data_IF_293679190507
#
_entry.id   IF_293679190507
#
_cell.length_a   1.000
_cell.length_b   1.000
_cell.length_c   1.000
_cell.angle_alpha   90.00
_cell.angle_beta   90.00
_cell.angle_gamma   90.00
#
_symmetry.space_group_name_H-M   'P 1'
#
loop_
_entity.id
_entity.type
_entity.pdbx_description
1 polymer ?
#
# COMPACT_ATOMS: atom_id res chain seq x y z
N UNK A 1 -14.79 4.39 -16.36
CA UNK A 1 -13.66 3.59 -15.72
C UNK A 1 -12.06 3.96 -14.87
N UNK A 2 -12.35 4.28 -13.63
CA UNK A 2 -10.89 4.47 -12.98
C UNK A 2 -10.54 4.26 -11.80
N UNK A 3 -9.86 4.32 -11.40
CA UNK A 3 -9.37 4.17 -9.87
C UNK A 3 -9.49 4.73 -9.17
N UNK A 4 -10.44 4.87 -7.66
CA UNK A 4 -11.18 6.06 -7.33
C UNK A 4 -10.51 6.03 -6.30
N UNK A 5 -10.38 5.08 -5.15
CA UNK A 5 -9.72 4.72 -4.14
C UNK A 5 -8.64 3.57 -3.64
N UNK A 6 -7.55 4.27 -3.36
CA UNK A 6 -6.34 2.92 -2.34
C UNK A 6 -6.33 2.49 -1.04
N UNK A 7 -6.92 2.29 -0.22
CA UNK A 7 -6.53 1.85 0.76
C UNK A 7 -5.50 0.80 1.45
N UNK A 8 -4.67 1.20 1.95
CA UNK A 8 -3.46 0.00 2.94
C UNK A 8 -2.97 -0.16 4.17
N UNK A 9 -3.36 -0.69 4.95
CA UNK A 9 -2.73 -0.99 6.20
C UNK A 9 -1.28 -2.25 6.68
N UNK A 10 -0.84 -1.83 7.28
CA UNK A 10 0.35 -2.41 7.32
C UNK A 10 1.57 -3.16 6.27
N UNK A 11 1.65 -2.59 5.17
CA UNK A 11 2.09 -2.49 4.44
C UNK A 11 3.28 -1.82 3.77
N UNK A 12 4.62 -2.33 3.72
CA UNK A 12 5.79 -2.31 3.75
C UNK A 12 5.77 -0.74 4.77
N UNK A 13 6.00 0.67 4.50
CA UNK A 13 6.11 1.88 5.06
C UNK A 13 4.64 1.98 5.85
N UNK A 14 3.66 1.77 5.03
CA UNK A 14 2.39 2.14 5.80
C UNK A 14 2.11 1.42 6.88
N UNK A 15 1.76 1.82 7.86
CA UNK A 15 0.78 1.16 9.44
C UNK A 15 -0.06 1.01 8.93
N UNK A 16 -0.95 0.42 10.57
CA UNK A 16 -2.14 0.42 10.89
C UNK A 16 -3.04 1.84 11.06
N UNK A 17 -2.56 3.26 10.48
CA UNK A 17 -3.28 4.48 11.34
C UNK A 17 -2.98 4.88 12.35
N UNK A 18 -2.62 3.89 13.52
CA UNK A 18 -2.20 4.30 14.89
C UNK A 18 -0.98 5.28 15.51
N UNK A 19 -0.03 4.50 14.89
CA UNK A 19 1.14 4.91 15.33
C UNK A 19 2.06 5.12 14.63
N UNK A 20 1.87 4.78 12.72
CA UNK A 20 2.14 4.70 11.69
C UNK A 20 1.13 4.97 10.76
N UNK A 21 1.43 5.86 9.65
CA UNK A 21 0.02 6.61 8.88
C UNK A 21 -0.44 5.19 8.12
N UNK A 22 -1.40 4.96 7.72
CA UNK A 22 -1.91 4.12 6.81
C UNK A 22 -2.29 4.69 5.21
N UNK A 23 -1.85 4.53 4.47
CA UNK A 23 -2.38 4.46 3.25
C UNK A 23 -3.74 5.10 3.22
N UNK A 24 -4.76 6.15 2.79
CA UNK A 24 -6.14 6.31 2.26
C UNK A 24 -5.92 7.29 1.41
N UNK A 25 -6.21 7.17 0.19
CA UNK A 25 -6.11 8.08 -1.34
C UNK A 25 -6.71 8.14 -2.03
N UNK A 26 -7.90 8.87 -2.15
CA UNK A 26 -9.04 9.12 -3.29
C UNK A 26 -8.49 10.10 -4.27
N UNK A 27 -8.48 9.46 -5.56
CA UNK A 27 -7.59 9.50 -6.40
C UNK A 27 -9.19 10.68 -7.53
N UNK A 28 -8.35 11.23 -8.44
CA UNK A 28 -9.28 12.45 -8.75
C UNK A 28 -9.22 11.42 -10.81
N UNK A 29 -10.73 11.31 -11.28
CA UNK A 29 -10.90 10.86 -12.88
C UNK A 29 -9.74 11.78 -13.64
N UNK A 30 -8.88 11.28 -14.02
CA UNK A 30 -7.97 11.55 -15.14
C UNK A 30 -5.99 11.58 -14.74
N UNK A 31 -5.95 13.23 -14.17
CA UNK A 31 -4.30 12.67 -13.97
C UNK A 31 -4.27 12.45 -12.51
N UNK A 32 -3.44 11.93 -11.37
CA UNK A 32 -3.29 12.13 -10.49
C UNK A 32 -1.68 11.92 -10.09
N UNK A 33 -0.83 13.44 -9.41
CA UNK A 33 0.74 13.53 -9.25
C UNK A 33 1.15 12.57 -7.67
N UNK A 34 2.04 12.02 -7.83
CA UNK A 34 2.34 11.75 -6.50
C UNK A 34 4.10 12.43 -6.60
N UNK A 35 4.05 12.70 -5.68
CA UNK A 35 5.68 13.93 -5.67
C UNK A 35 5.77 13.93 -4.35
N UNK A 36 6.88 13.80 -3.69
CA UNK A 36 7.85 13.73 -2.68
C UNK A 36 9.60 13.56 -2.59
N UNK A 37 10.08 13.17 -1.57
CA UNK A 37 10.82 12.76 -1.73
C UNK A 37 11.95 11.61 -1.20
N UNK A 38 13.01 11.22 -1.87
CA UNK A 38 13.42 9.81 -2.17
C UNK A 38 12.98 9.08 -1.08
N UNK A 39 12.64 7.91 -0.73
CA UNK A 39 12.15 6.86 0.02
C UNK A 39 10.80 7.35 0.66
N UNK A 40 10.27 8.69 0.30
CA UNK A 40 8.82 8.69 1.02
C UNK A 40 7.92 7.96 1.00
N UNK A 41 7.97 6.91 0.19
CA UNK A 41 7.34 5.71 0.09
C UNK A 41 6.17 5.77 -1.31
N UNK A 42 6.43 6.57 -1.80
CA UNK A 42 5.84 6.29 -3.32
C UNK A 42 6.07 5.22 -4.49
N UNK A 43 7.01 4.66 -4.25
CA UNK A 43 7.23 3.22 -5.04
C UNK A 43 6.02 2.31 -4.22
N UNK A 44 6.15 2.66 -2.72
CA UNK A 44 4.87 1.79 -2.26
C UNK A 44 3.90 1.43 -2.44
N UNK A 45 2.98 3.18 -2.83
CA UNK A 45 2.02 3.49 -3.69
C UNK A 45 1.48 2.72 -4.97
N UNK A 46 2.85 2.78 -5.67
CA UNK A 46 2.88 2.17 -7.13
C UNK A 46 2.59 0.37 -6.85
N UNK A 47 3.37 -0.12 -5.39
CA UNK A 47 3.54 -1.82 -5.34
C UNK A 47 2.34 -2.10 -4.49
N UNK A 48 1.38 -1.28 -4.01
CA UNK A 48 0.26 -1.67 -3.37
C UNK A 48 -0.86 -1.81 -4.45
N UNK A 49 -0.73 -0.66 -5.16
CA UNK A 49 -1.86 -0.76 -6.89
C UNK A 49 -1.48 -2.26 -7.47
N UNK A 50 0.13 -2.76 -7.93
CA UNK A 50 0.23 -3.66 -8.43
C UNK A 50 -0.25 -4.83 -7.64
N UNK A 51 -0.05 -4.89 -6.71
CA UNK A 51 -0.23 -6.10 -5.60
C UNK A 51 -2.06 -6.76 -5.77
N UNK A 52 -2.70 -5.47 -5.54
CA UNK A 52 -3.84 -6.11 -5.22
C UNK A 52 -4.78 -6.18 -7.11
N UNK A 53 -4.48 -5.10 -8.06
CA UNK A 53 -4.43 -5.64 -9.58
C UNK A 53 -4.05 -6.88 -10.46
N UNK A 54 -2.79 -7.36 -9.81
CA UNK A 54 -2.75 -8.99 -9.68
C UNK A 54 -1.82 -8.88 -11.09
N UNK A 55 -0.90 -7.48 -11.97
CA UNK A 55 -0.17 -7.90 -12.62
C UNK A 55 0.77 -8.42 -12.56
N UNK A 56 0.61 -9.55 -12.97
CA UNK A 56 1.74 -11.06 -12.96
C UNK A 56 3.10 -10.66 -13.42
N UNK A 57 3.87 -9.69 -13.37
CA UNK A 57 4.50 -9.18 -14.24
C UNK A 57 5.74 -8.62 -13.24
N UNK A 58 6.59 -9.16 -12.74
CA UNK A 58 7.87 -9.48 -11.94
C UNK A 58 7.60 -9.58 -9.97
N UNK A 59 8.27 -9.78 -9.54
CA UNK A 59 9.48 -10.44 -8.34
C UNK A 59 7.84 -10.52 -7.11
N UNK A 60 7.55 -11.38 -6.41
CA UNK A 60 7.00 -11.90 -5.53
C UNK A 60 7.80 -10.82 -4.13
N UNK A 61 6.89 -10.10 -3.96
CA UNK A 61 7.41 -9.31 -3.15
C UNK A 61 7.75 -9.71 -1.65
N UNK A 62 8.35 -10.04 -1.34
CA UNK A 62 9.19 -11.04 -0.10
C UNK A 62 8.46 -9.95 0.98
N UNK A 63 7.22 -10.26 2.19
CA UNK A 63 7.26 -10.02 2.82
C UNK A 63 8.32 -9.88 4.03
N UNK A 64 9.28 -8.17 4.09
CA UNK A 64 10.53 -8.64 4.85
C UNK A 64 9.67 -8.56 5.93
N UNK A 65 9.93 -9.65 6.73
CA UNK A 65 9.22 -9.93 8.50
C UNK A 65 10.50 -9.27 9.28
N UNK A 66 9.92 -7.99 9.44
CA UNK A 66 10.41 -6.64 10.37
C UNK A 66 10.01 -6.93 11.60
N UNK A 67 10.90 -7.84 12.76
CA UNK A 67 11.13 -7.74 14.07
C UNK A 67 9.52 -8.49 14.33
N UNK A 68 8.60 -9.59 14.58
CA UNK A 68 8.33 -10.14 14.91
C UNK A 68 8.00 -9.88 16.70
N UNK A 69 6.97 -8.68 17.33
CA UNK A 69 7.84 -8.85 18.77
C UNK A 69 6.53 -10.45 19.08
N UNK A 70 7.67 -11.36 19.56
CA UNK A 70 7.14 -13.26 19.59
C UNK A 70 6.16 -12.63 20.81
N UNK A 71 5.25 -13.17 20.10
CA UNK A 71 3.70 -12.93 20.99
C UNK A 71 1.90 -12.52 20.72
N UNK A 72 2.75 -11.47 19.70
CA UNK A 72 0.85 -10.94 18.64
C UNK A 72 1.23 -11.41 17.53
N UNK A 73 -0.08 -11.90 17.55
CA UNK A 73 -0.36 -11.89 16.24
C UNK A 73 0.18 -11.41 14.64
N UNK A 74 0.34 -11.91 13.91
CA UNK A 74 1.42 -10.87 12.90
C UNK A 74 -0.20 -10.12 12.27
N UNK A 75 0.64 -8.68 12.23
CA UNK A 75 -0.66 -7.69 11.68
C UNK A 75 -1.29 -7.70 10.73
N UNK A 76 -2.94 -8.18 10.45
CA UNK A 76 -3.15 -8.54 9.37
C UNK A 76 -2.95 -7.27 8.17
N UNK A 77 -2.61 -7.68 6.73
CA UNK A 77 -2.49 -7.09 5.61
C UNK A 77 -3.91 -6.93 5.12
N UNK A 78 -4.15 -5.71 5.11
CA UNK A 78 -5.39 -5.05 4.40
C UNK A 78 -4.74 -3.97 3.66
N UNK A 79 -5.51 -4.38 2.39
CA UNK A 79 -5.52 -3.55 0.96
C UNK A 79 -6.98 -3.67 0.25
N UNK A 80 -7.52 -2.42 0.46
CA UNK A 80 -8.77 -2.36 -0.96
C UNK A 80 -8.62 -1.36 -1.61
N UNK A 81 -9.11 -1.75 -2.95
CA UNK A 81 -8.98 -0.79 -4.05
C UNK A 81 -10.56 -0.57 -4.42
N UNK A 82 -11.09 0.45 -4.71
CA UNK A 82 -12.17 0.68 -5.42
C UNK A 82 -12.27 1.01 -7.06
N UNK A 83 -13.08 0.87 -7.71
CA UNK A 83 -13.29 1.28 -9.41
C UNK A 83 -14.41 1.92 -9.50
N UNK A 84 -14.32 3.11 -9.94
CA UNK A 84 -16.00 3.80 -10.59
C UNK A 84 -15.65 3.70 -12.27
#
# INVERSE_FOLDING_TARGET
MYLKKIQTRNFRVFGDGKAVPALDWELAPGLNILVGENDAGKSTVIDAIRQVLWTTSYEFVRMLDGKRSYGKPPPKLEMFISVH
#
